data_IF_558883024660
#
_entry.id   IF_558883024660
#
_cell.length_a   1.000
_cell.length_b   1.000
_cell.length_c   1.000
_cell.angle_alpha   90.00
_cell.angle_beta   90.00
_cell.angle_gamma   90.00
#
_symmetry.space_group_name_H-M   'P 1'
#
loop_
_entity.id
_entity.type
_entity.pdbx_description
1 polymer ?
#
# COMPACT_ATOMS: atom_id res chain seq x y z
N UNK A 1 9.92 -8.46 8.08
CA UNK A 1 9.69 -9.75 8.87
C UNK A 1 9.40 -9.38 10.44
N UNK A 2 8.80 -10.01 11.10
CA UNK A 2 8.69 -9.88 12.54
C UNK A 2 9.65 -11.02 12.71
N UNK A 3 10.82 -11.24 13.82
CA UNK A 3 11.71 -12.60 14.01
C UNK A 3 10.17 -13.83 14.61
N UNK A 4 9.32 -13.73 15.32
CA UNK A 4 8.32 -14.49 15.76
C UNK A 4 8.19 -14.86 14.74
N UNK A 5 7.59 -14.78 13.22
CA UNK A 5 6.81 -15.09 12.44
C UNK A 5 8.06 -16.03 11.74
N UNK A 6 9.77 -15.44 11.69
CA UNK A 6 10.92 -16.23 11.32
C UNK A 6 10.73 -17.49 11.64
N UNK A 7 10.75 -17.56 13.47
CA UNK A 7 10.73 -18.70 14.42
C UNK A 7 9.03 -19.47 13.63
N UNK A 8 8.14 -19.08 13.38
CA UNK A 8 6.64 -19.99 13.01
C UNK A 8 7.44 -21.21 11.82
N UNK A 9 8.15 -20.88 10.44
CA UNK A 9 8.10 -20.70 9.63
C UNK A 9 8.77 -21.78 9.31
N UNK A 10 9.95 -21.15 10.27
CA UNK A 10 11.34 -22.09 10.28
C UNK A 10 11.67 -23.34 11.15
N UNK A 11 10.38 -23.27 12.21
CA UNK A 11 10.63 -24.51 12.96
C UNK A 11 11.36 -24.09 14.49
N UNK A 12 12.13 -23.31 14.30
CA UNK A 12 13.29 -22.71 15.40
C UNK A 12 12.68 -21.86 16.35
N UNK A 13 13.51 -22.46 17.61
CA UNK A 13 12.69 -21.73 18.82
C UNK A 13 13.20 -20.30 18.92
N UNK A 14 12.51 -19.03 18.69
CA UNK A 14 12.53 -17.80 18.99
C UNK A 14 13.78 -17.01 19.80
N UNK A 15 14.04 -17.98 20.46
CA UNK A 15 15.24 -17.43 21.30
C UNK A 15 16.55 -17.59 20.49
N UNK A 16 16.10 -18.75 19.53
CA UNK A 16 17.91 -19.39 18.86
C UNK A 16 17.78 -18.13 17.61
N UNK A 17 16.61 -17.60 17.33
CA UNK A 17 16.44 -16.64 16.11
C UNK A 17 16.90 -15.07 16.52
N UNK A 18 16.85 -14.81 17.62
CA UNK A 18 17.13 -13.78 18.28
C UNK A 18 18.77 -13.46 18.33
N UNK A 19 19.47 -14.82 18.70
CA UNK A 19 20.72 -15.01 18.61
C UNK A 19 21.44 -14.06 17.66
N UNK A 20 20.60 -15.04 16.84
CA UNK A 20 21.22 -15.48 15.49
C UNK A 20 20.78 -14.02 14.49
N UNK A 21 20.03 -13.56 14.94
CA UNK A 21 19.56 -11.99 14.31
C UNK A 21 20.86 -10.81 14.68
N UNK A 22 21.04 -10.97 16.27
CA UNK A 22 22.33 -10.11 16.67
C UNK A 22 23.89 -10.77 16.15
N UNK A 23 24.45 -11.61 16.58
CA UNK A 23 24.80 -12.23 15.68
C UNK A 23 25.47 -11.77 14.12
N UNK A 24 24.12 -11.94 13.45
CA UNK A 24 23.69 -11.33 11.71
C UNK A 24 24.40 -10.12 11.75
N UNK A 25 23.33 -9.07 12.71
CA UNK A 25 23.90 -7.91 12.84
C UNK A 25 25.35 -7.20 12.94
N UNK A 26 25.98 -8.13 13.94
CA UNK A 26 27.41 -7.48 14.40
C UNK A 26 28.25 -7.97 13.25
N UNK A 27 28.11 -9.31 12.68
CA UNK A 27 28.67 -9.50 10.86
C UNK A 27 28.72 -8.28 10.40
N UNK A 28 27.16 -7.74 9.99
CA UNK A 28 27.35 -6.78 8.55
C UNK A 28 27.93 -5.78 8.87
N UNK A 29 28.30 -5.29 10.44
CA UNK A 29 29.00 -4.04 10.58
C UNK A 29 28.65 -2.86 11.67
N UNK A 30 28.89 -1.99 11.86
CA UNK A 30 28.34 -0.98 12.67
C UNK A 30 27.13 0.22 12.11
N UNK A 31 27.21 0.03 10.70
CA UNK A 31 26.52 1.09 10.27
C UNK A 31 25.22 0.70 10.03
N UNK A 32 24.66 -0.74 10.43
CA UNK A 32 23.32 -1.39 10.44
C UNK A 32 22.54 -0.77 11.21
N UNK A 33 21.14 -0.41 10.77
CA UNK A 33 20.21 -0.01 11.73
C UNK A 33 19.79 -0.57 13.07
N UNK A 34 19.67 -0.33 14.07
CA UNK A 34 19.03 -1.48 15.30
C UNK A 34 17.25 -1.73 14.98
N UNK A 35 16.98 -3.46 14.63
CA UNK A 35 15.86 -3.21 14.03
C UNK A 35 15.10 -3.71 15.49
N UNK A 36 15.42 -3.56 16.59
CA UNK A 36 14.86 -3.71 17.69
C UNK A 36 13.38 -2.80 17.86
N UNK A 37 12.35 -4.18 18.36
CA UNK A 37 10.90 -3.54 18.71
C UNK A 37 10.52 -4.73 19.52
N UNK A 38 9.12 -4.39 19.97
CA UNK A 38 8.62 -4.87 20.85
C UNK A 38 7.17 -5.69 20.36
N UNK A 39 6.31 -6.73 21.12
CA UNK A 39 5.12 -6.83 20.72
C UNK A 39 4.30 -7.25 22.12
N UNK A 40 3.39 -6.95 21.95
CA UNK A 40 2.40 -6.97 23.23
C UNK A 40 1.57 -8.17 22.72
N UNK A 41 1.60 -9.01 24.13
CA UNK A 41 0.41 -10.29 24.07
C UNK A 41 -0.85 -10.07 24.88
N UNK A 42 -1.73 -10.95 24.60
CA UNK A 42 -3.25 -10.53 24.96
C UNK A 42 -3.56 -10.41 27.11
N UNK A 43 -2.47 -10.72 27.09
CA UNK A 43 -2.30 -11.03 28.71
C UNK A 43 -1.19 -9.72 28.85
N UNK A 44 -0.75 -8.70 28.38
CA UNK A 44 -0.60 -7.35 28.27
C UNK A 44 1.00 -7.10 28.57
N UNK A 45 1.66 -8.48 28.38
CA UNK A 45 3.03 -8.39 28.51
C UNK A 45 3.68 -8.25 27.09
N UNK A 46 4.93 -7.57 27.61
CA UNK A 46 5.78 -6.36 26.15
C UNK A 46 6.72 -7.80 26.07
N UNK A 47 6.66 -8.19 24.98
CA UNK A 47 8.43 -8.74 24.89
C UNK A 47 9.54 -8.10 23.39
N UNK A 48 10.42 -8.50 23.70
CA UNK A 48 11.29 -7.93 22.74
C UNK A 48 10.91 -9.12 21.55
N UNK A 49 11.13 -8.11 20.57
CA UNK A 49 11.19 -8.91 18.49
C UNK A 49 12.03 -8.26 17.97
N UNK A 50 12.34 -8.20 16.82
CA UNK A 50 12.47 -7.83 15.84
C UNK A 50 12.22 -7.45 14.76
N UNK A 51 12.09 -6.27 13.60
CA UNK A 51 11.41 -6.39 12.86
C UNK A 51 12.53 -6.06 11.12
N UNK A 52 12.87 -6.89 10.66
CA UNK A 52 13.80 -6.81 10.08
C UNK A 52 13.31 -6.23 8.54
N UNK A 53 14.20 -6.02 7.40
CA UNK A 53 13.66 -5.52 6.33
C UNK A 53 14.15 -6.83 5.33
N UNK A 54 13.61 -6.84 3.95
CA UNK A 54 13.74 -7.90 3.37
C UNK A 54 15.26 -8.39 3.15
N UNK A 55 15.87 -7.37 2.59
CA UNK A 55 17.40 -7.47 2.76
C UNK A 55 18.22 -8.24 4.03
N UNK A 56 17.83 -7.67 5.12
CA UNK A 56 18.64 -8.51 5.94
C UNK A 56 17.57 -10.26 6.55
N UNK A 57 16.39 -10.00 6.32
CA UNK A 57 15.63 -11.19 6.17
C UNK A 57 16.26 -12.46 5.46
N UNK A 58 16.97 -12.19 4.60
CA UNK A 58 17.33 -12.95 3.19
C UNK A 58 18.41 -13.40 3.52
N UNK A 59 19.09 -12.20 4.09
CA UNK A 59 20.87 -12.35 4.52
C UNK A 59 20.49 -14.38 5.72
N UNK A 60 19.92 -13.44 6.59
CA UNK A 60 19.58 -14.70 8.26
C UNK A 60 19.58 -16.03 7.48
N UNK A 61 18.56 -15.66 6.40
CA UNK A 61 17.62 -17.02 5.70
C UNK A 61 19.39 -17.78 4.84
N UNK A 62 19.66 -17.31 3.75
CA UNK A 62 20.64 -17.83 3.36
C UNK A 62 21.83 -18.62 4.12
N UNK A 63 21.75 -18.41 5.67
CA UNK A 63 22.12 -19.31 6.40
C UNK A 63 21.98 -20.39 6.94
N UNK A 64 20.50 -20.34 6.80
CA UNK A 64 19.86 -21.42 7.72
C UNK A 64 19.69 -23.22 6.77
N UNK A 65 18.80 -22.86 5.43
CA UNK A 65 18.77 -24.00 4.71
C UNK A 65 17.78 -23.49 3.06
N UNK A 66 17.84 -24.38 2.54
CA UNK A 66 17.00 -24.16 1.09
C UNK A 66 15.86 -23.99 1.21
N UNK A 67 15.28 -25.19 2.15
CA UNK A 67 13.89 -25.49 2.54
C UNK A 67 13.19 -24.40 3.55
N UNK A 68 14.26 -23.86 4.39
CA UNK A 68 13.15 -22.62 4.92
C UNK A 68 13.86 -21.48 4.10
N UNK A 69 14.69 -21.35 3.06
CA UNK A 69 14.71 -19.79 2.53
C UNK A 69 13.43 -19.73 1.34
N UNK A 70 13.23 -20.82 0.84
CA UNK A 70 12.02 -21.17 -0.08
C UNK A 70 11.03 -20.72 0.94
N UNK A 71 10.17 -21.09 2.25
CA UNK A 71 9.06 -21.16 2.54
C UNK A 71 8.70 -19.66 3.07
N UNK A 72 9.70 -18.77 3.09
CA UNK A 72 9.90 -17.59 3.69
C UNK A 72 10.06 -16.59 2.54
N UNK A 73 10.09 -17.17 0.88
CA UNK A 73 9.66 -16.00 0.24
C UNK A 73 8.57 -16.13 -0.40
N UNK A 74 7.74 -17.27 -0.49
CA UNK A 74 6.59 -17.60 -0.96
C UNK A 74 5.13 -16.56 0.74
N UNK A 75 5.80 -16.61 1.63
CA UNK A 75 5.02 -15.98 2.61
C UNK A 75 5.42 -14.25 2.07
N UNK A 76 6.72 -13.88 1.92
CA UNK A 76 6.52 -12.44 1.51
C UNK A 76 5.78 -12.20 0.69
N UNK A 77 6.29 -13.11 -0.99
CA UNK A 77 5.46 -12.83 -2.01
C UNK A 77 4.01 -12.63 -1.72
N UNK A 78 3.71 -13.39 -0.64
CA UNK A 78 1.62 -13.51 -0.43
C UNK A 78 1.77 -11.89 0.10
N UNK A 79 2.30 -11.59 0.84
CA UNK A 79 2.46 -10.02 2.21
C UNK A 79 2.50 -8.76 0.58
N UNK A 80 3.25 -9.13 -0.15
CA UNK A 80 3.39 -7.70 -1.02
C UNK A 80 1.98 -8.26 -2.19
N UNK A 81 1.82 -9.12 -2.56
CA UNK A 81 -0.01 -9.29 -3.10
C UNK A 81 -0.99 -8.86 -2.34
N UNK A 82 -0.38 -8.69 -0.75
CA UNK A 82 -1.75 -8.19 0.04
C UNK A 82 -1.63 -6.34 -0.18
N UNK A 83 -0.54 -6.22 -0.14
CA UNK A 83 0.06 -4.27 -0.01
C UNK A 83 -0.79 -4.00 -1.09
N UNK A 84 -0.24 -4.90 -2.59
CA UNK A 84 -0.70 -4.33 -4.01
C UNK A 84 -2.24 -4.34 -4.15
N UNK A 85 -2.97 -4.73 -3.43
CA UNK A 85 -4.60 -4.43 -3.66
C UNK A 85 -5.19 -3.61 -3.04
N UNK A 86 -5.42 -2.37 -3.92
CA UNK A 86 -5.73 -1.44 -4.02
C UNK A 86 -7.07 -1.44 -3.28
N UNK A 87 -8.20 -1.89 -2.03
CA UNK A 87 -9.70 -1.60 -1.44
C UNK A 87 -9.90 -0.77 -3.08
N UNK A 88 -10.86 -1.07 -4.06
CA UNK A 88 -11.69 -0.75 -4.91
C UNK A 88 -12.42 -0.11 -4.25
N UNK A 89 -12.84 0.83 -3.89
CA UNK A 89 -13.85 1.82 -3.81
C UNK A 89 -14.07 2.21 -4.35
N UNK A 90 -14.85 1.86 -5.60
CA UNK A 90 -15.24 2.79 -6.42
C UNK A 90 -16.77 3.39 -6.32
N UNK A 91 -16.80 4.80 -5.64
CA UNK A 91 -17.99 5.10 -5.98
C UNK A 91 -18.75 5.85 -6.84
N UNK A 92 -19.32 4.85 -7.70
CA UNK A 92 -19.93 5.64 -8.96
C UNK A 92 -20.91 5.46 -8.52
N UNK A 93 -21.36 6.76 -8.73
CA UNK A 93 -22.82 7.45 -8.55
C UNK A 93 -22.13 9.53 -8.76
N UNK A 94 -22.59 9.20 -10.44
CA UNK A 94 -23.54 10.96 -10.35
C UNK A 94 -23.24 11.45 -11.64
N UNK A 95 -23.11 10.46 -12.66
CA UNK A 95 -23.56 11.08 -14.39
C UNK A 95 -25.17 11.28 -14.54
N UNK A 96 -25.59 12.25 -13.34
CA UNK A 96 -26.86 12.70 -13.87
C UNK A 96 -26.80 14.65 -14.04
N UNK A 97 -25.78 14.99 -14.59
CA UNK A 97 -26.09 16.93 -14.64
C UNK A 97 -25.91 16.62 -16.69
N UNK A 98 -26.17 15.88 -17.36
CA UNK A 98 -26.09 15.74 -18.88
C UNK A 98 -27.52 16.22 -19.18
N UNK A 99 -28.56 15.71 -18.52
CA UNK A 99 -29.82 15.70 -18.80
C UNK A 99 -30.53 17.36 -18.62
N UNK A 100 -29.90 17.98 -17.73
CA UNK A 100 -30.91 19.21 -17.75
C UNK A 100 -30.48 20.89 -18.13
N UNK A 101 -29.56 20.54 -19.07
CA UNK A 101 -29.29 21.09 -20.06
C UNK A 101 -29.63 21.75 -21.72
N UNK A 102 -30.81 20.99 -21.84
CA UNK A 102 -31.57 20.58 -22.94
C UNK A 102 -32.93 21.38 -23.03
N UNK A 103 -33.02 21.91 -22.29
CA UNK A 103 -34.18 22.90 -21.95
C UNK A 103 -34.91 24.05 -22.31
N UNK A 104 -33.87 24.67 -22.81
CA UNK A 104 -33.55 26.28 -22.73
C UNK A 104 -33.48 26.76 -24.52
N UNK A 105 -34.64 25.68 -25.47
CA UNK A 105 -33.89 25.64 -27.00
C UNK A 105 -35.27 25.80 -27.52
N UNK A 106 -36.36 26.56 -27.13
CA UNK A 106 -37.75 26.46 -28.16
C UNK A 106 -38.94 27.28 -27.79
N UNK A 107 -38.84 28.43 -27.55
CA UNK A 107 -40.25 29.19 -27.45
C UNK A 107 -40.21 30.34 -28.51
N UNK A 108 -41.22 30.38 -29.36
CA UNK A 108 -40.94 30.96 -30.32
C UNK A 108 -42.20 32.23 -30.18
N UNK A 109 -41.57 33.91 -30.18
CA UNK A 109 -42.55 34.71 -30.87
C UNK A 109 -42.09 35.95 -32.02
N UNK A 110 -42.22 35.16 -33.16
CA UNK A 110 -42.80 36.00 -34.25
C UNK A 110 -43.07 37.91 -33.82
N UNK A 111 -43.05 39.14 -34.62
CA UNK A 111 -43.57 40.25 -35.21
C UNK A 111 -42.53 40.96 -35.42
N UNK A 112 -43.02 40.82 -37.06
CA UNK A 112 -42.32 41.90 -37.09
C UNK A 112 -43.81 43.04 -37.90
N UNK A 113 -43.78 43.56 -38.78
CA UNK A 113 -43.14 44.58 -39.66
C UNK A 113 -42.86 45.86 -39.62
N UNK A 114 -42.30 46.77 -40.16
CA UNK A 114 -42.10 48.46 -41.04
C UNK A 114 -41.12 48.95 -40.29
N UNK A 115 -40.83 50.25 -41.69
CA UNK A 115 -40.49 50.69 -42.25
C UNK A 115 -39.96 51.74 -42.01
N UNK A 116 -39.17 51.74 -43.02
CA UNK A 116 -38.60 53.26 -43.63
C UNK A 116 -37.27 54.47 -42.64
N UNK A 117 -35.88 55.01 -42.91
CA UNK A 117 -35.72 55.95 -43.37
C UNK A 117 -33.71 55.95 -43.59
N UNK A 118 -33.49 56.29 -44.43
CA UNK A 118 -32.77 57.43 -44.67
C UNK A 118 -31.35 57.27 -43.60
N UNK A 119 -29.76 57.84 -43.58
CA UNK A 119 -29.66 58.80 -44.84
C UNK A 119 -28.14 58.13 -45.12
N UNK A 120 -27.72 58.87 -46.60
CA UNK A 120 -25.87 58.73 -46.73
C UNK A 120 -25.47 60.29 -46.35
N UNK A 121 -23.90 60.27 -46.57
CA UNK A 121 -22.76 60.85 -45.54
C UNK A 121 -22.09 60.73 -45.04
N UNK A 122 -20.57 60.92 -44.61
CA UNK A 122 -20.01 61.21 -45.67
C UNK A 122 -18.54 60.50 -45.87
#
# INVERSE_FOLDING_TARGET
MSSKEIAKLTGKRHDHVMVDIRKMLAELGPDVPDFSGAYKTDRGNTYACYNLPRRETDILLTGYSVTLRAKVIDRWRELEGQVAKPALCIHVSCTAWASVMKGLAGTQMRSQPHSQLTTRLT
#
